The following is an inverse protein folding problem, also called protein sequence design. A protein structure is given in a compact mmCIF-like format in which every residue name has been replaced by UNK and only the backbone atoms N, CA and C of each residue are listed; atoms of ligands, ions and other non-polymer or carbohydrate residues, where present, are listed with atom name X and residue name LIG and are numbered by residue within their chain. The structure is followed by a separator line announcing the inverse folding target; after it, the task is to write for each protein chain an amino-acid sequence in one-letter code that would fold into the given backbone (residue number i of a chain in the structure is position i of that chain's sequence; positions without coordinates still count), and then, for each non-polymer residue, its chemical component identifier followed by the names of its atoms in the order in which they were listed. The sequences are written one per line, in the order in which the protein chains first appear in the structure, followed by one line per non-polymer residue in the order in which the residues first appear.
data_IF_196355948650
#
_entry.id   IF_196355948650
#
_cell.length_a   1.000
_cell.length_b   1.000
_cell.length_c   1.000
_cell.angle_alpha   90.00
_cell.angle_beta   90.00
_cell.angle_gamma   90.00
#
_symmetry.space_group_name_H-M   'P 1'
#
loop_
_entity.id
_entity.type
_entity.pdbx_description
1 polymer ?
#
# COMPACT_ATOMS: atom_id res chain seq x y z
N UNK A 1 -5.46 -58.03 1.02
CA UNK A 1 -5.26 -57.39 2.16
C UNK A 1 -4.04 -56.34 2.07
N UNK A 2 -4.88 -55.09 2.28
CA UNK A 2 -3.71 -53.66 2.48
C UNK A 2 -2.40 -53.25 1.63
N UNK A 3 -2.58 -52.21 1.21
CA UNK A 3 -3.01 -50.89 1.13
C UNK A 3 -1.42 -49.73 0.79
N UNK A 4 -1.91 -49.20 -0.78
CA UNK A 4 -1.02 -48.67 -0.82
C UNK A 4 -1.43 -47.45 -1.23
N UNK A 5 -0.22 -46.71 -0.14
CA UNK A 5 -0.24 -45.17 0.27
C UNK A 5 0.37 -44.63 -0.70
N UNK A 6 -1.13 -43.62 -1.15
CA UNK A 6 -0.51 -42.46 -2.55
C UNK A 6 -0.89 -40.98 -1.89
N UNK A 7 -0.28 -40.23 -2.21
CA UNK A 7 -0.77 -39.09 -0.83
C UNK A 7 -1.63 -38.27 -2.05
N UNK A 8 -2.66 -37.55 -0.68
CA UNK A 8 -3.48 -36.89 -1.23
C UNK A 8 -2.93 -35.82 -1.89
N UNK A 9 -3.03 -35.75 -3.28
CA UNK A 9 -2.92 -35.05 -4.23
C UNK A 9 -4.41 -33.40 -3.56
N UNK A 10 -3.79 -32.22 -2.86
CA UNK A 10 -4.88 -31.22 -2.37
C UNK A 10 -4.96 -30.07 -3.61
N UNK A 11 -6.34 -31.14 -4.55
CA UNK A 11 -7.02 -29.90 -5.57
C UNK A 11 -7.08 -28.71 -4.96
N UNK A 12 -6.25 -27.65 -4.99
CA UNK A 12 -6.65 -26.26 -4.94
C UNK A 12 -7.11 -25.69 -5.68
N UNK A 13 -8.51 -25.82 -6.69
CA UNK A 13 -8.68 -25.44 -7.45
C UNK A 13 -10.16 -24.34 -7.06
N UNK A 14 -10.16 -23.64 -8.15
CA UNK A 14 -11.41 -22.50 -7.29
C UNK A 14 -12.56 -23.11 -7.39
N UNK A 15 -13.49 -22.52 -6.34
CA UNK A 15 -14.58 -22.23 -6.70
C UNK A 15 -15.12 -20.80 -6.30
N UNK A 16 -15.26 -20.13 -7.21
CA UNK A 16 -16.23 -19.11 -6.75
C UNK A 16 -17.69 -19.33 -7.59
N UNK A 17 -18.54 -19.94 -6.48
CA UNK A 17 -19.64 -20.52 -6.85
C UNK A 17 -20.37 -19.33 -7.65
N UNK A 18 -20.60 -19.15 -8.87
CA UNK A 18 -21.45 -18.62 -9.76
C UNK A 18 -22.40 -19.19 -9.62
N UNK A 19 -23.86 -18.63 -8.74
CA UNK A 19 -25.41 -18.90 -8.89
C UNK A 19 -26.08 -18.27 -10.46
N UNK A 20 -26.19 -19.24 -10.69
CA UNK A 20 -26.37 -19.24 -12.66
C UNK A 20 -27.83 -19.10 -12.91
N UNK A 21 -28.27 -20.18 -11.83
CA UNK A 21 -30.04 -20.73 -11.91
C UNK A 21 -30.96 -19.84 -11.02
N UNK A 22 -32.27 -19.58 -11.11
CA UNK A 22 -32.72 -18.84 -10.15
C UNK A 22 -33.40 -19.67 -9.24
N UNK A 23 -33.09 -20.75 -9.05
CA UNK A 23 -33.25 -21.73 -7.92
C UNK A 23 -32.07 -21.92 -7.27
N UNK A 24 -30.78 -22.21 -7.91
CA UNK A 24 -29.19 -21.68 -6.48
C UNK A 24 -29.59 -20.60 -6.13
N UNK A 25 -30.04 -19.27 -7.29
CA UNK A 25 -30.48 -17.64 -6.17
C UNK A 25 -31.31 -18.23 -5.22
N UNK A 26 -32.42 -18.57 -5.41
CA UNK A 26 -33.37 -19.01 -4.65
C UNK A 26 -32.64 -19.65 -2.81
N UNK A 27 -32.19 -20.86 -3.13
CA UNK A 27 -31.43 -21.30 -1.87
C UNK A 27 -30.51 -20.51 -1.58
N UNK A 28 -29.79 -19.82 -2.24
CA UNK A 28 -28.86 -18.71 -0.92
C UNK A 28 -30.05 -17.97 -0.22
N UNK A 29 -30.65 -17.25 -0.80
CA UNK A 29 -31.27 -17.00 -0.57
C UNK A 29 -32.58 -17.09 1.14
N UNK A 30 -32.83 -18.81 0.68
CA UNK A 30 -33.56 -19.28 1.99
C UNK A 30 -32.50 -19.36 3.16
N UNK A 31 -31.35 -19.95 2.56
CA UNK A 31 -30.15 -19.96 3.76
C UNK A 31 -29.62 -19.01 4.13
N UNK A 32 -29.50 -17.62 3.58
CA UNK A 32 -29.53 -16.51 3.71
C UNK A 32 -27.69 -16.66 4.13
N UNK A 33 -27.21 -17.38 2.55
CA UNK A 33 -25.81 -17.07 2.41
C UNK A 33 -25.33 -16.17 2.32
N UNK A 34 -24.29 -15.80 3.02
CA UNK A 34 -23.09 -14.23 2.87
C UNK A 34 -22.07 -14.43 1.76
N UNK A 35 -21.83 -15.58 1.07
CA UNK A 35 -21.15 -15.38 -0.03
C UNK A 35 -21.79 -14.89 -1.22
N UNK A 36 -23.50 -15.21 -1.31
CA UNK A 36 -24.10 -14.82 -2.62
C UNK A 36 -23.92 -13.16 -2.39
N UNK A 37 -23.94 -12.38 -1.16
CA UNK A 37 -23.79 -11.04 -1.15
C UNK A 37 -22.77 -10.26 -2.44
N UNK A 38 -23.28 -9.57 -3.53
CA UNK A 38 -22.80 -8.88 -4.47
C UNK A 38 -22.78 -9.94 -5.43
N UNK A 39 -23.03 -11.00 -5.56
CA UNK A 39 -23.28 -11.93 -6.70
C UNK A 39 -24.22 -11.91 -7.37
N UNK A 40 -25.88 -11.18 -6.36
CA UNK A 40 -26.74 -11.20 -7.35
C UNK A 40 -27.82 -10.67 -5.87
N UNK A 41 -28.84 -9.63 -6.21
CA UNK A 41 -29.94 -9.11 -5.39
C UNK A 41 -31.43 -9.66 -5.40
N UNK A 42 -32.27 -9.92 -4.55
CA UNK A 42 -33.77 -10.36 -4.82
C UNK A 42 -34.57 -8.94 -4.51
N UNK A 43 -35.63 -8.52 -5.57
CA UNK A 43 -36.62 -7.81 -4.77
C UNK A 43 -38.48 -8.86 -4.30
N UNK A 44 -38.69 -8.04 -3.68
CA UNK A 44 -40.02 -8.72 -3.55
C UNK A 44 -41.27 -7.84 -3.45
N UNK A 45 -42.09 -8.64 -4.84
CA UNK A 45 -42.42 -7.88 -5.58
C UNK A 45 -43.98 -7.22 -4.91
N UNK A 46 -44.55 -7.80 -4.14
CA UNK A 46 -45.70 -7.54 -2.68
C UNK A 46 -45.34 -5.95 -1.94
N UNK A 47 -43.80 -6.02 -1.70
CA UNK A 47 -43.46 -4.77 -1.05
C UNK A 47 -42.63 -3.70 -1.77
N UNK A 48 -41.66 -4.08 -2.95
CA UNK A 48 -41.84 -3.27 -3.53
C UNK A 48 -40.20 -3.01 -3.09
N UNK A 49 -39.46 -3.77 -2.36
CA UNK A 49 -38.40 -3.77 -1.67
C UNK A 49 -37.53 -5.07 -2.41
N UNK A 50 -36.00 -4.26 -2.72
CA UNK A 50 -34.79 -5.18 -3.01
C UNK A 50 -33.52 -5.83 -1.70
N UNK A 51 -33.37 -6.76 -1.72
CA UNK A 51 -32.41 -7.23 -0.62
C UNK A 51 -31.04 -8.03 -1.04
N UNK A 52 -30.20 -7.97 -0.21
CA UNK A 52 -28.95 -8.80 -0.19
C UNK A 52 -29.72 -9.92 0.05
N UNK A 53 -28.85 -11.44 -0.88
CA UNK A 53 -29.15 -12.42 -0.05
C UNK A 53 -28.86 -12.98 1.40
N UNK A 54 -27.98 -12.72 2.32
CA UNK A 54 -27.75 -12.67 3.41
C UNK A 54 -29.09 -11.69 4.31
N UNK A 55 -29.69 -11.39 3.36
CA UNK A 55 -30.67 -10.32 4.70
C UNK A 55 -31.40 -10.74 5.91
N UNK A 56 -31.43 -10.55 6.78
CA UNK A 56 -32.29 -11.14 7.50
C UNK A 56 -33.39 -10.68 8.03
N UNK A 57 -34.35 -10.16 6.95
CA UNK A 57 -35.96 -9.66 6.60
C UNK A 57 -36.69 -11.13 6.39
N UNK A 58 -37.95 -10.77 6.89
CA UNK A 58 -38.95 -11.82 6.56
C UNK A 58 -38.77 -12.44 5.45
N UNK A 59 -38.45 -13.86 5.72
CA UNK A 59 -38.47 -14.81 3.36
C UNK A 59 -39.60 -14.70 3.30
N UNK A 60 -39.60 -13.95 2.08
CA UNK A 60 -41.14 -13.77 1.47
C UNK A 60 -41.17 -15.16 0.71
N UNK A 61 -42.33 -15.34 -0.08
CA UNK A 61 -42.62 -16.48 -0.95
C UNK A 61 -41.96 -16.59 -2.08
N UNK A 62 -41.34 -17.80 -2.49
CA UNK A 62 -40.57 -17.62 -3.39
C UNK A 62 -41.30 -17.30 -5.21
N UNK A 63 -42.74 -17.26 -4.71
CA UNK A 63 -43.62 -16.80 -6.43
C UNK A 63 -43.30 -15.34 -6.00
N UNK A 64 -43.08 -14.63 -5.28
CA UNK A 64 -42.88 -13.45 -4.96
C UNK A 64 -41.49 -12.76 -5.07
N UNK A 65 -40.55 -13.22 -5.62
CA UNK A 65 -39.30 -13.14 -5.90
C UNK A 65 -38.74 -12.54 -7.28
N UNK A 66 -38.00 -11.93 -7.44
CA UNK A 66 -37.81 -11.35 -8.51
C UNK A 66 -35.46 -11.19 -8.27
N UNK A 67 -34.86 -11.54 -9.03
CA UNK A 67 -33.66 -11.83 -9.15
C UNK A 67 -32.97 -10.62 -10.11
N UNK A 68 -32.17 -9.42 -9.28
CA UNK A 68 -31.02 -8.93 -9.87
C UNK A 68 -29.89 -9.48 -10.22
N UNK A 69 -29.47 -8.75 -11.10
CA UNK A 69 -27.38 -8.63 -11.46
C UNK A 69 -26.96 -7.59 -10.51
N UNK A 70 -27.49 -6.37 -10.08
CA UNK A 70 -27.04 -5.31 -9.34
C UNK A 70 -28.15 -4.59 -8.78
N UNK A 71 -27.82 -3.60 -8.00
CA UNK A 71 -28.85 -2.39 -7.24
C UNK A 71 -29.35 -2.10 -8.17
N UNK A 72 -28.85 -1.49 -9.65
CA UNK A 72 -29.07 -0.44 -10.75
C UNK A 72 -30.25 -0.93 -10.89
N UNK A 73 -29.97 -2.50 -11.68
CA UNK A 73 -31.13 -2.76 -12.60
C UNK A 73 -32.35 -3.11 -11.24
N UNK A 74 -32.49 -3.57 -10.20
CA UNK A 74 -33.85 -3.46 -9.38
C UNK A 74 -34.52 -2.08 -9.03
N UNK A 75 -33.32 -1.00 -9.02
CA UNK A 75 -33.81 0.32 -8.72
C UNK A 75 -34.77 0.55 -10.36
N UNK A 76 -34.47 0.39 -11.70
CA UNK A 76 -35.05 0.70 -12.79
C UNK A 76 -36.26 -0.01 -12.86
N UNK A 77 -36.32 -1.53 -12.14
CA UNK A 77 -37.72 -2.11 -11.85
C UNK A 77 -38.25 -2.00 -10.89
N UNK A 78 -38.33 -0.71 -9.93
CA UNK A 78 -39.09 0.05 -9.25
C UNK A 78 -39.00 -0.12 -7.87
N UNK A 79 -37.97 -1.44 -7.53
CA UNK A 79 -37.99 -1.83 -6.25
C UNK A 79 -36.80 -0.55 -5.41
N UNK A 80 -37.46 0.13 -4.46
CA UNK A 80 -36.68 0.50 -3.11
C UNK A 80 -35.81 -0.45 -2.85
N UNK A 81 -34.58 0.01 -1.87
CA UNK A 81 -33.69 -0.80 -1.07
C UNK A 81 -34.08 -0.80 0.36
N UNK A 82 -33.82 -2.13 0.15
CA UNK A 82 -34.69 -2.58 1.72
C UNK A 82 -33.67 -1.65 3.23
N UNK A 83 -34.38 -1.24 3.84
CA UNK A 83 -34.11 -0.23 4.97
C UNK A 83 -32.78 -1.01 6.26
N UNK A 84 -32.94 -2.22 5.94
CA UNK A 84 -32.35 -3.55 6.78
C UNK A 84 -30.97 -3.71 5.99
N UNK A 85 -30.94 -3.88 4.93
CA UNK A 85 -29.71 -4.56 4.62
C UNK A 85 -29.03 -3.45 3.93
N UNK A 86 -29.65 -2.32 3.40
CA UNK A 86 -29.33 -1.22 2.77
C UNK A 86 -28.59 -1.54 1.43
N UNK A 87 -29.14 -2.62 0.49
CA UNK A 87 -28.42 -3.33 -0.45
C UNK A 87 -27.62 -2.49 -1.78
N UNK A 88 -28.19 -0.91 -2.18
CA UNK A 88 -27.30 -0.42 -3.12
C UNK A 88 -26.19 0.51 -1.79
N UNK A 89 -26.58 0.64 -0.76
CA UNK A 89 -24.90 0.87 0.19
C UNK A 89 -24.12 0.64 0.52
N UNK A 90 -22.79 1.06 1.36
CA UNK A 90 -21.89 0.26 1.53
C UNK A 90 -22.39 -0.64 2.28
N UNK A 91 -21.99 -1.75 2.98
CA UNK A 91 -22.02 -2.64 3.72
C UNK A 91 -21.80 -2.36 4.99
N UNK A 92 -23.00 -2.25 5.61
CA UNK A 92 -23.02 -1.43 7.17
C UNK A 92 -22.21 -0.97 8.35
N UNK A 93 -21.02 -1.77 7.98
CA UNK A 93 -19.74 -2.16 8.86
C UNK A 93 -18.65 -0.93 7.94
N UNK A 94 -18.93 -0.64 6.56
CA UNK A 94 -18.19 0.31 5.64
C UNK A 94 -18.94 1.59 5.91
N UNK A 95 -20.13 1.63 5.87
CA UNK A 95 -20.73 2.79 6.38
C UNK A 95 -20.97 3.21 7.58
N UNK A 96 -20.68 2.77 8.57
CA UNK A 96 -20.04 3.32 10.14
C UNK A 96 -18.68 3.41 10.09
N UNK A 97 -17.64 2.95 9.60
CA UNK A 97 -16.71 3.01 9.51
C UNK A 97 -16.10 4.36 8.43
N UNK A 98 -16.56 4.73 7.79
CA UNK A 98 -16.91 6.06 6.97
C UNK A 98 -16.67 7.06 7.38
N UNK A 99 -18.71 7.08 8.40
CA UNK A 99 -18.85 8.43 9.14
C UNK A 99 -18.08 8.08 10.54
N UNK A 100 -17.52 7.16 11.19
CA UNK A 100 -16.19 7.74 12.04
C UNK A 100 -15.03 8.33 11.64
N UNK A 101 -14.71 7.63 10.18
CA UNK A 101 -13.74 8.39 10.00
C UNK A 101 -14.00 10.01 9.44
N UNK A 102 -15.31 10.26 9.05
CA UNK A 102 -15.30 11.41 8.34
C UNK A 102 -15.39 12.60 9.87
N UNK A 103 -16.22 11.99 11.31
CA UNK A 103 -16.18 12.22 12.48
C UNK A 103 -14.32 12.81 12.83
N UNK A 104 -14.33 11.82 12.44
CA UNK A 104 -12.07 12.25 13.37
C UNK A 104 -11.44 13.15 12.00
N UNK A 105 -11.68 13.27 10.59
CA UNK A 105 -11.16 13.98 9.66
C UNK A 105 -12.21 15.49 9.72
N UNK A 106 -13.73 15.47 10.34
CA UNK A 106 -13.64 16.94 10.46
C UNK A 106 -13.00 18.04 11.00
N UNK A 107 -12.76 17.54 12.13
CA UNK A 107 -11.71 18.67 12.85
C UNK A 107 -10.30 18.03 13.26
N UNK A 108 -9.17 18.22 12.36
CA UNK A 108 -7.73 17.62 12.88
C UNK A 108 -7.19 18.14 14.22
N UNK A 109 -7.52 19.07 15.09
CA UNK A 109 -7.10 20.05 16.14
C UNK A 109 -8.29 18.77 16.97
N UNK A 110 -9.07 18.62 17.06
CA UNK A 110 -10.60 18.19 18.22
C UNK A 110 -9.57 16.08 18.09
N UNK A 111 -9.56 16.20 19.30
CA UNK A 111 -9.36 14.81 20.02
C UNK A 111 -10.70 14.10 20.14
N UNK A 112 -11.18 13.10 19.41
CA UNK A 112 -12.28 12.33 19.85
C UNK A 112 -12.05 10.96 20.80
N UNK A 113 -12.46 11.40 21.98
CA UNK A 113 -12.73 9.63 22.73
C UNK A 113 -13.09 8.75 22.14
N UNK A 114 -12.27 7.22 22.41
CA UNK A 114 -13.35 6.49 21.45
C UNK A 114 -15.50 6.31 21.66
N UNK A 115 -15.33 6.62 23.23
CA UNK A 115 -16.80 6.96 23.57
C UNK A 115 -17.74 7.98 22.94
N UNK A 116 -16.74 9.05 22.50
CA UNK A 116 -17.71 10.38 22.31
C UNK A 116 -17.78 10.01 20.18
N UNK A 117 -16.98 9.29 20.03
CA UNK A 117 -16.94 8.47 18.67
C UNK A 117 -17.70 7.92 18.04
N UNK A 118 -18.04 6.67 19.24
CA UNK A 118 -19.18 5.64 19.10
C UNK A 118 -20.40 6.44 19.38
N UNK A 119 -20.35 7.21 20.15
CA UNK A 119 -21.84 8.21 20.22
C UNK A 119 -22.22 8.77 18.54
N UNK A 120 -21.32 9.79 18.10
CA UNK A 120 -21.11 10.50 16.75
C UNK A 120 -21.82 9.10 15.81
N UNK A 121 -21.76 7.85 15.90
CA UNK A 121 -22.21 6.15 14.93
C UNK A 121 -22.87 5.78 15.42
N UNK A 122 -23.09 5.83 16.48
CA UNK A 122 -24.30 5.15 17.80
C UNK A 122 -24.41 3.69 17.53
N UNK A 123 -22.75 3.90 17.94
CA UNK A 123 -22.46 1.71 18.05
C UNK A 123 -21.65 2.17 19.64
N UNK A 124 -21.23 0.88 20.27
CA UNK A 124 -20.81 0.81 21.65
C UNK A 124 -19.27 0.77 21.32
N UNK A 125 -18.48 1.17 22.01
CA UNK A 125 -16.71 1.65 22.09
C UNK A 125 -15.97 0.32 21.49
N UNK A 126 -16.77 -0.95 21.99
CA UNK A 126 -15.98 -2.00 21.81
C UNK A 126 -16.25 -2.59 20.44
N UNK A 127 -17.35 -2.39 19.97
CA UNK A 127 -17.84 -3.15 18.67
C UNK A 127 -17.18 -2.09 17.47
N UNK A 128 -17.06 -0.28 17.85
CA UNK A 128 -16.91 0.04 16.82
C UNK A 128 -15.17 -0.12 17.12
N UNK A 129 -14.38 0.03 17.86
CA UNK A 129 -12.80 -0.89 17.94
C UNK A 129 -12.87 -1.63 16.98
N UNK A 130 -13.55 -2.78 17.57
CA UNK A 130 -13.00 -3.88 16.36
C UNK A 130 -13.63 -4.09 15.30
N UNK A 131 -14.54 -3.18 14.96
CA UNK A 131 -15.14 -2.98 13.57
C UNK A 131 -13.88 -2.19 12.78
N UNK A 132 -13.60 -0.94 13.46
CA UNK A 132 -13.18 -0.16 12.96
C UNK A 132 -11.62 -0.62 12.94
N UNK A 133 -10.74 -1.32 13.62
CA UNK A 133 -9.26 -1.95 13.52
C UNK A 133 -9.84 -3.27 12.04
N UNK A 134 -10.71 -3.80 12.40
CA UNK A 134 -11.18 -4.72 11.58
C UNK A 134 -11.36 -4.13 9.76
N UNK A 135 -12.00 -2.95 9.91
CA UNK A 135 -11.67 -1.99 8.39
C UNK A 135 -11.10 -1.74 7.50
N UNK A 136 -9.91 -0.33 8.74
CA UNK A 136 -9.13 0.58 8.56
C UNK A 136 -7.82 0.04 8.75
N UNK A 137 -7.63 -1.12 9.31
CA UNK A 137 -6.75 -2.32 10.09
C UNK A 137 -5.81 -0.98 11.04
N UNK A 138 -6.21 -0.29 11.49
CA UNK A 138 -5.85 0.24 12.61
C UNK A 138 -6.77 0.81 13.58
N UNK A 139 -6.58 1.09 15.21
CA UNK A 139 -7.90 1.26 15.90
C UNK A 139 -8.01 2.80 15.62
N UNK A 140 -9.57 3.54 15.79
CA UNK A 140 -9.10 5.22 15.88
C UNK A 140 -8.52 6.15 16.65
N UNK A 141 -7.95 5.29 17.77
CA UNK A 141 -6.87 6.22 18.26
C UNK A 141 -5.44 6.32 17.31
N UNK A 142 -5.08 4.99 17.08
CA UNK A 142 -4.37 5.11 15.87
C UNK A 142 -4.44 5.76 14.73
N UNK A 143 -5.30 5.76 14.02
CA UNK A 143 -6.10 6.77 13.01
C UNK A 143 -5.91 8.04 12.82
N UNK A 144 -6.33 8.50 14.31
CA UNK A 144 -6.35 9.73 14.17
C UNK A 144 -5.33 10.26 15.19
N UNK A 145 -4.30 9.93 15.13
CA UNK A 145 -2.38 9.50 15.51
C UNK A 145 -1.76 9.87 14.30
N UNK A 146 -1.93 8.93 13.38
CA UNK A 146 -1.33 8.66 11.55
C UNK A 146 -1.96 10.73 11.53
N UNK A 147 -3.59 10.81 10.71
CA UNK A 147 -3.53 12.11 10.86
C UNK A 147 -2.82 13.56 11.46
N UNK A 148 -2.73 13.47 12.80
CA UNK A 148 -1.90 14.74 12.98
C UNK A 148 -0.59 14.33 12.95
N UNK A 149 0.12 13.20 12.86
CA UNK A 149 1.50 12.67 12.36
C UNK A 149 1.53 13.40 10.62
N UNK A 150 0.55 13.11 9.71
CA UNK A 150 0.07 14.01 8.19
C UNK A 150 0.27 14.51 8.84
N UNK A 151 -0.84 16.22 9.10
CA UNK A 151 -1.09 17.62 9.19
C UNK A 151 0.50 18.11 9.75
N UNK A 152 0.99 17.40 11.13
CA UNK A 152 2.61 18.23 11.30
C UNK A 152 3.29 18.08 10.10
N UNK A 153 3.59 17.11 9.37
CA UNK A 153 4.56 17.13 8.54
C UNK A 153 4.16 18.25 7.30
N UNK A 154 2.64 18.15 7.23
CA UNK A 154 2.55 19.12 6.02
C UNK A 154 2.90 20.82 6.70
N UNK A 155 2.50 21.12 8.11
CA UNK A 155 2.39 22.25 8.38
C UNK A 155 4.39 22.49 8.37
N UNK A 156 5.00 21.72 9.08
CA UNK A 156 6.11 21.41 8.50
C UNK A 156 7.13 22.04 7.44
N UNK A 157 6.34 21.19 6.28
CA UNK A 157 6.72 21.26 5.07
C UNK A 157 6.32 22.76 4.38
N UNK A 158 5.32 23.47 4.93
CA UNK A 158 5.31 24.98 5.49
C UNK A 158 6.30 25.87 5.95
N UNK A 159 7.09 25.73 6.32
CA UNK A 159 7.60 26.68 7.29
C UNK A 159 7.07 27.32 8.44
N UNK A 160 5.95 26.22 8.87
CA UNK A 160 5.83 26.65 10.26
C UNK A 160 6.58 26.58 11.03
N UNK A 161 6.31 27.22 12.47
CA UNK A 161 7.47 27.50 13.68
C UNK A 161 6.75 26.09 14.49
N UNK A 162 7.63 25.03 14.94
CA UNK A 162 7.07 23.55 15.10
C UNK A 162 6.62 23.73 16.57
N UNK A 163 6.26 24.70 17.25
CA UNK A 163 5.42 24.86 18.33
C UNK A 163 4.13 24.86 18.15
N UNK A 164 3.88 25.94 17.05
CA UNK A 164 2.63 26.52 16.27
C UNK A 164 2.20 25.12 15.67
N UNK A 165 3.14 24.26 14.29
CA UNK A 165 2.79 23.08 13.96
C UNK A 165 2.17 21.97 15.01
N UNK A 166 2.95 21.89 15.99
CA UNK A 166 2.57 21.15 16.73
C UNK A 166 1.13 20.74 17.45
N UNK A 167 1.26 22.35 18.30
CA UNK A 167 -0.59 22.90 18.25
C UNK A 167 -1.79 22.73 17.59
N UNK A 168 -1.00 22.95 16.11
CA UNK A 168 -2.14 23.16 14.90
C UNK A 168 -2.65 21.71 14.43
N UNK A 169 -1.54 21.07 14.91
CA UNK A 169 -1.35 19.10 14.79
C UNK A 169 -2.49 18.58 16.06
N UNK A 170 -2.93 18.71 16.65
CA UNK A 170 -3.86 18.94 18.28
C UNK A 170 -2.35 18.34 18.93
N UNK A 171 -1.44 18.52 19.47
CA UNK A 171 -0.74 17.80 20.30
C UNK A 171 -0.84 18.81 21.58
N UNK A 172 -1.22 18.53 22.79
CA UNK A 172 -1.84 19.55 23.84
C UNK A 172 -0.72 19.44 25.01
N UNK A 173 0.92 18.13 24.35
CA UNK A 173 2.08 18.58 25.49
C UNK A 173 3.10 18.44 25.25
N UNK A 174 4.14 18.90 25.83
CA UNK A 174 5.63 19.02 24.89
C UNK A 174 6.12 17.82 25.29
N UNK A 175 5.83 17.12 26.09
CA UNK A 175 6.60 16.20 26.94
C UNK A 175 5.97 14.70 26.10
N UNK A 176 4.67 14.32 25.69
CA UNK A 176 4.22 13.51 25.43
C UNK A 176 4.53 13.77 23.55
N UNK A 177 4.61 14.98 23.28
CA UNK A 177 5.04 15.54 22.15
C UNK A 177 6.39 14.86 21.43
N UNK A 178 7.29 14.14 22.32
CA UNK A 178 8.45 13.74 21.24
C UNK A 178 8.53 12.25 21.58
N UNK A 179 7.64 11.15 22.18
CA UNK A 179 7.33 9.53 21.93
C UNK A 179 5.79 9.87 21.19
N UNK A 180 5.32 10.69 21.03
CA UNK A 180 3.95 10.47 19.80
C UNK A 180 4.53 10.64 18.43
N UNK A 181 4.88 11.51 18.75
CA UNK A 181 5.29 12.22 17.37
C UNK A 181 6.55 11.16 16.52
N UNK A 182 7.16 10.85 17.28
CA UNK A 182 8.46 9.83 16.63
C UNK A 182 7.73 8.93 16.46
N UNK A 183 6.94 7.98 17.21
CA UNK A 183 6.28 6.98 16.48
C UNK A 183 5.73 6.99 15.21
N UNK A 184 4.75 7.95 14.89
CA UNK A 184 3.64 8.69 14.17
C UNK A 184 4.98 9.31 12.84
N UNK A 185 5.60 9.71 12.62
CA UNK A 185 6.64 10.05 11.80
C UNK A 185 7.32 9.21 11.50
N UNK A 186 8.26 8.16 11.96
CA UNK A 186 9.58 7.40 11.90
C UNK A 186 10.80 7.93 12.52
N UNK A 187 10.71 9.45 13.23
CA UNK A 187 11.20 10.13 13.21
C UNK A 187 11.30 10.98 14.21
N UNK A 188 12.10 11.68 14.88
CA UNK A 188 11.46 12.77 16.05
C UNK A 188 11.48 13.95 15.36
N UNK A 189 10.86 14.64 15.94
CA UNK A 189 9.83 16.27 15.02
C UNK A 189 10.95 16.67 14.84
N UNK A 190 12.02 16.87 15.47
CA UNK A 190 13.48 17.84 15.62
C UNK A 190 14.11 17.37 14.41
N UNK A 191 14.20 15.95 14.36
CA UNK A 191 15.20 15.68 13.07
C UNK A 191 14.46 15.83 11.83
N UNK A 192 13.14 15.75 11.56
CA UNK A 192 12.55 16.09 10.72
C UNK A 192 12.40 17.48 10.01
N UNK A 193 12.69 18.32 11.23
CA UNK A 193 12.41 19.67 11.33
C UNK A 193 14.06 19.95 10.59
N UNK A 194 15.21 19.81 10.95
CA UNK A 194 16.79 19.46 10.64
C UNK A 194 16.66 18.95 9.24
N UNK A 195 16.01 18.60 8.46
CA UNK A 195 16.33 18.53 6.90
C UNK A 195 17.64 17.86 6.91
N UNK A 196 18.12 17.14 7.37
CA UNK A 196 19.47 16.75 7.13
C UNK A 196 20.54 17.63 8.23
N UNK A 197 20.36 18.28 8.71
CA UNK A 197 21.46 19.76 9.80
C UNK A 197 22.59 18.40 10.65
N UNK A 198 23.17 18.90 10.37
CA UNK A 198 25.05 17.75 10.19
C UNK A 198 24.62 16.30 9.50
N UNK A 199 23.63 16.24 8.83
CA UNK A 199 24.04 15.00 8.04
C UNK A 199 24.90 15.68 6.76
N UNK A 200 25.85 14.93 6.19
CA UNK A 200 26.63 14.78 4.80
C UNK A 200 25.61 13.77 4.26
N UNK A 201 25.36 14.08 3.10
CA UNK A 201 24.87 13.31 2.27
C UNK A 201 25.18 13.25 1.24
N UNK A 202 26.06 12.60 0.54
CA UNK A 202 27.00 12.38 -0.65
C UNK A 202 25.92 12.16 -1.72
N UNK A 203 26.17 12.58 -3.49
CA UNK A 203 25.26 12.46 -4.38
C UNK A 203 26.31 12.48 -5.60
N UNK A 204 25.19 11.91 -6.12
CA UNK A 204 26.22 11.74 -7.80
C UNK A 204 24.84 11.37 -8.91
N UNK A 205 24.98 12.48 -10.26
CA UNK A 205 24.20 11.89 -11.20
C UNK A 205 24.56 10.88 -12.21
N UNK A 206 24.29 10.29 -12.93
CA UNK A 206 25.03 9.51 -14.47
C UNK A 206 24.25 9.22 -15.51
N UNK A 207 23.83 9.81 -16.50
CA UNK A 207 22.89 9.54 -17.44
C UNK A 207 23.00 7.95 -17.67
N UNK A 208 21.64 7.40 -18.19
CA UNK A 208 20.69 6.11 -18.08
C UNK A 208 20.25 5.88 -19.31
N UNK A 209 19.80 4.63 -19.52
CA UNK A 209 18.30 4.05 -21.04
C UNK A 209 17.14 4.90 -20.50
N UNK A 210 17.28 5.62 -19.37
CA UNK A 210 16.39 6.27 -18.60
C UNK A 210 16.31 7.84 -18.28
N UNK A 211 16.83 8.33 -18.91
CA UNK A 211 17.53 9.22 -18.99
C UNK A 211 18.33 9.60 -17.40
N UNK A 212 18.57 10.48 -16.75
CA UNK A 212 19.56 10.54 -15.86
C UNK A 212 18.94 10.14 -14.48
N UNK A 213 20.14 8.97 -13.95
CA UNK A 213 20.04 8.72 -12.51
C UNK A 213 20.53 9.65 -11.62
N UNK A 214 19.90 10.14 -10.41
CA UNK A 214 20.59 10.61 -9.32
C UNK A 214 20.50 9.35 -7.88
N UNK A 215 22.02 8.84 -7.28
CA UNK A 215 21.97 8.36 -6.23
C UNK A 215 22.29 9.30 -4.85
N UNK A 216 21.85 8.99 -3.86
CA UNK A 216 22.28 9.74 -2.87
C UNK A 216 22.72 9.17 -1.65
N UNK A 217 23.51 9.45 -0.87
CA UNK A 217 23.96 8.02 0.41
C UNK A 217 24.92 9.17 1.45
N UNK A 218 23.79 8.61 2.44
CA UNK A 218 24.50 8.80 3.84
C UNK A 218 25.98 7.94 4.49
N UNK A 219 26.55 8.32 5.31
CA UNK A 219 26.95 7.54 6.47
C UNK A 219 26.68 5.88 6.23
N UNK A 220 25.43 5.84 6.75
CA UNK A 220 24.58 4.46 6.80
C UNK A 220 24.20 3.80 5.43
N UNK A 221 24.39 4.54 4.36
CA UNK A 221 23.63 3.55 3.47
C UNK A 221 23.12 4.83 2.13
N UNK A 222 22.65 3.88 0.77
CA UNK A 222 21.97 4.80 0.37
C UNK A 222 20.19 5.31 0.60
N UNK A 223 19.83 6.36 0.67
CA UNK A 223 18.93 7.01 1.51
C UNK A 223 18.16 7.97 0.04
N UNK A 224 18.47 7.64 -1.36
CA UNK A 224 17.69 7.99 -2.48
C UNK A 224 18.38 7.35 -3.92
N UNK A 225 17.23 7.08 -4.67
CA UNK A 225 17.57 6.81 -6.06
C UNK A 225 16.46 7.29 -6.56
N UNK A 226 16.52 7.87 -7.47
CA UNK A 226 15.88 8.71 -8.53
C UNK A 226 15.68 9.09 -9.62
N UNK A 227 14.75 9.04 -10.61
CA UNK A 227 15.40 9.43 -12.58
C UNK A 227 14.38 10.66 -12.54
N UNK A 228 14.99 10.90 -13.27
CA UNK A 228 14.53 12.23 -14.36
C UNK A 228 15.07 12.69 -15.91
N UNK A 229 14.77 13.53 -16.67
CA UNK A 229 15.32 14.21 -17.86
C UNK A 229 16.62 14.84 -17.71
N UNK A 230 16.42 15.74 -16.74
CA UNK A 230 16.89 16.77 -16.01
C UNK A 230 18.27 16.66 -14.97
N UNK A 231 19.27 16.04 -14.77
CA UNK A 231 20.50 16.02 -13.49
C UNK A 231 20.17 17.08 -12.90
N UNK A 232 20.04 18.60 -13.32
CA UNK A 232 20.02 19.70 -12.02
C UNK A 232 18.82 19.74 -11.27
N UNK A 233 17.26 19.29 -12.48
CA UNK A 233 16.36 19.38 -11.53
C UNK A 233 16.48 18.05 -10.66
N UNK A 234 17.12 16.87 -10.50
CA UNK A 234 17.02 15.69 -9.78
C UNK A 234 18.24 16.33 -8.30
N UNK A 235 18.74 17.37 -8.58
CA UNK A 235 19.81 17.92 -7.53
C UNK A 235 18.90 18.65 -6.97
N UNK A 236 18.32 19.89 -7.41
CA UNK A 236 17.28 20.83 -6.91
C UNK A 236 16.09 19.62 -5.96
N UNK A 237 15.52 18.82 -6.54
CA UNK A 237 15.09 18.05 -5.82
C UNK A 237 15.81 17.61 -4.63
N UNK A 238 16.87 16.99 -4.64
CA UNK A 238 17.11 16.37 -3.08
C UNK A 238 17.67 17.74 -2.24
N UNK A 239 18.28 18.86 -2.96
CA UNK A 239 18.15 19.94 -2.22
C UNK A 239 17.33 20.52 -1.10
N UNK A 240 16.24 20.10 -2.25
CA UNK A 240 14.77 20.40 -1.41
C UNK A 240 13.87 19.66 -0.01
N UNK A 241 14.75 18.60 -0.56
CA UNK A 241 14.53 16.86 0.34
C UNK A 241 15.24 17.10 1.45
N UNK A 242 16.65 17.66 1.08
CA UNK A 242 17.54 17.67 2.29
C UNK A 242 18.31 19.05 2.54
N UNK A 243 17.07 20.40 2.85
CA UNK A 243 17.88 21.79 2.85
C UNK A 243 18.86 22.23 3.87
N UNK A 244 18.63 20.93 5.06
CA UNK A 244 20.12 21.76 5.93
C UNK A 244 21.50 20.75 5.76
N UNK A 245 21.06 19.52 5.17
CA UNK A 245 22.38 18.05 4.73
C UNK A 245 23.68 19.75 4.26
N UNK A 246 24.47 19.01 4.37
CA UNK A 246 25.73 19.16 3.53
C UNK A 246 25.63 18.05 2.61
N UNK A 247 25.24 18.76 1.15
CA UNK A 247 25.04 17.83 0.26
C UNK A 247 26.66 17.90 -0.49
N UNK A 248 27.25 16.65 -0.55
CA UNK A 248 28.71 16.73 -1.17
C UNK A 248 28.51 15.94 -2.74
N UNK A 249 28.52 16.67 -3.61
CA UNK A 249 28.85 15.84 -5.24
C UNK A 249 30.16 14.99 -4.97
N UNK A 250 30.30 13.68 -4.98
CA UNK A 250 31.00 12.72 -4.79
C UNK A 250 30.82 11.10 -5.88
N UNK A 251 30.90 11.84 -7.25
CA UNK A 251 30.91 10.38 -7.80
C UNK A 251 31.80 9.24 -7.71
N UNK A 252 32.62 9.59 -7.51
CA UNK A 252 33.53 8.68 -7.00
C UNK A 252 33.40 7.57 -6.62
N UNK A 253 32.71 8.04 -5.32
CA UNK A 253 32.58 7.15 -3.99
C UNK A 253 30.87 6.51 -4.57
N UNK A 254 30.08 7.10 -5.41
CA UNK A 254 29.48 6.31 -5.67
C UNK A 254 28.86 5.45 -7.21
N UNK A 255 30.35 5.73 -7.59
CA UNK A 255 30.27 5.04 -9.23
C UNK A 255 29.74 3.07 -8.94
N UNK A 256 30.25 2.68 -7.90
CA UNK A 256 29.92 1.59 -7.78
C UNK A 256 28.42 1.03 -7.55
N UNK A 257 27.65 2.24 -6.61
CA UNK A 257 26.36 1.97 -7.03
C UNK A 257 25.32 2.27 -8.74
N UNK A 258 26.09 3.14 -8.84
CA UNK A 258 25.61 3.89 -10.44
C UNK A 258 25.77 2.80 -11.66
N UNK A 259 26.76 1.62 -11.21
CA UNK A 259 27.50 0.87 -11.91
C UNK A 259 26.28 -0.60 -11.98
N UNK A 260 25.72 -0.63 -10.43
CA UNK A 260 24.75 -1.29 -10.34
C UNK A 260 23.86 -1.34 -11.20
N UNK A 261 23.09 -0.20 -11.55
CA UNK A 261 21.93 0.45 -11.63
C UNK A 261 22.04 0.20 -13.55
N UNK A 262 23.07 0.40 -14.00
CA UNK A 262 23.42 0.35 -15.37
C UNK A 262 23.63 -0.71 -15.90
N UNK A 263 24.08 -1.90 -14.96
CA UNK A 263 24.25 -3.09 -14.88
C UNK A 263 22.78 -3.94 -14.87
N UNK A 264 22.06 -3.18 -14.04
CA UNK A 264 20.24 -3.73 -14.08
C UNK A 264 20.04 -3.18 -15.50
N UNK A 265 20.23 -1.93 -15.67
CA UNK A 265 19.05 -1.86 -16.71
C UNK A 265 19.53 -2.17 -18.24
N UNK A 266 20.83 -2.65 -18.52
CA UNK A 266 21.81 -3.62 -19.42
C UNK A 266 20.99 -5.05 -19.19
N UNK A 267 20.49 -5.58 -17.89
CA UNK A 267 19.79 -6.85 -17.77
C UNK A 267 21.05 -7.97 -17.12
N UNK A 268 22.06 -7.46 -16.84
CA UNK A 268 23.46 -8.01 -17.00
C UNK A 268 23.42 -8.15 -15.14
N UNK A 269 22.41 -7.60 -14.65
CA UNK A 269 21.96 -7.78 -12.94
C UNK A 269 20.99 -7.83 -13.26
N UNK A 270 20.51 -8.74 -12.19
CA UNK A 270 18.60 -8.80 -11.56
C UNK A 270 18.22 -8.65 -10.23
N UNK A 271 19.49 -8.96 -9.19
CA UNK A 271 19.38 -8.41 -7.80
C UNK A 271 20.20 -7.10 -7.54
N UNK A 272 19.45 -6.47 -6.07
CA UNK A 272 20.39 -4.98 -5.84
C UNK A 272 21.05 -5.76 -4.34
N UNK A 273 22.27 -5.16 -3.85
CA UNK A 273 22.53 -5.71 -2.21
C UNK A 273 23.18 -4.41 -1.67
N UNK A 274 22.04 -3.26 -1.38
CA UNK A 274 22.07 -2.11 -1.51
C UNK A 274 22.00 -1.63 -0.34
N UNK A 275 23.20 -1.14 0.73
CA UNK A 275 22.90 -0.58 2.28
C UNK A 275 22.19 0.27 1.90
N UNK A 276 20.88 -0.03 2.53
CA UNK A 276 19.76 1.33 2.38
C UNK A 276 19.46 2.03 3.99
N UNK A 277 19.81 3.23 3.40
CA UNK A 277 19.23 4.09 5.00
C UNK A 277 17.64 4.76 4.98
N UNK A 278 16.79 4.21 4.80
CA UNK A 278 15.52 4.88 4.62
C UNK A 278 14.53 4.47 5.62
N UNK A 279 13.78 6.01 6.27
CA UNK A 279 12.54 6.25 6.99
C UNK A 279 11.57 5.83 6.59
N UNK A 280 11.17 4.54 7.36
CA UNK A 280 9.38 4.36 6.78
C UNK A 280 9.09 3.61 8.53
N UNK A 281 7.38 4.14 8.10
CA UNK A 281 6.62 3.43 9.04
C UNK A 281 6.67 2.29 9.04
N UNK A 282 6.16 1.59 10.03
CA UNK A 282 5.86 0.01 10.44
C UNK A 282 5.26 -0.57 8.87
N UNK A 283 4.19 0.30 8.55
CA UNK A 283 3.26 -0.37 7.35
C UNK A 283 4.26 -0.48 5.90
N UNK A 284 4.79 1.03 6.09
CA UNK A 284 5.76 1.17 4.63
C UNK A 284 6.87 -0.12 4.97
N UNK A 285 7.30 0.03 5.83
CA UNK A 285 8.28 -1.06 6.04
C UNK A 285 7.95 -2.76 5.47
N UNK A 286 7.02 -3.13 6.00
CA UNK A 286 6.48 -4.25 5.36
C UNK A 286 5.84 -4.52 3.80
N UNK A 287 5.40 -3.21 3.23
CA UNK A 287 4.91 -2.96 1.73
C UNK A 287 6.60 -3.06 0.84
N UNK A 288 7.34 -2.40 1.82
CA UNK A 288 8.69 -2.15 0.77
C UNK A 288 9.51 -3.66 0.57
N UNK A 289 9.19 -4.29 1.97
CA UNK A 289 9.80 -5.71 2.22
C UNK A 289 9.28 -6.86 1.09
N UNK A 290 7.46 -6.59 1.15
CA UNK A 290 6.96 -7.22 -0.33
C UNK A 290 7.88 -7.09 -1.46
N UNK A 291 8.03 -5.83 -1.70
CA UNK A 291 8.24 -5.16 -3.05
C UNK A 291 9.83 -5.85 -3.48
N UNK A 292 10.28 -6.06 -2.39
CA UNK A 292 11.44 -6.41 -2.65
C UNK A 292 11.47 -8.33 -3.00
N UNK A 293 10.40 -8.70 -2.64
CA UNK A 293 10.09 -10.07 -2.45
C UNK A 293 9.68 -10.20 -3.89
N UNK A 294 9.46 -9.46 -4.60
CA UNK A 294 8.53 -9.84 -6.20
C UNK A 294 9.97 -10.22 -6.66
N UNK A 295 10.14 -11.03 -7.54
CA UNK A 295 10.96 -11.62 -8.65
C UNK A 295 11.30 -10.52 -9.77
N UNK A 296 12.63 -10.45 -10.34
CA UNK A 296 13.13 -10.08 -11.81
C UNK A 296 11.93 -10.32 -12.56
N UNK A 297 11.52 -9.84 -13.23
CA UNK A 297 10.29 -9.89 -14.49
C UNK A 297 9.10 -10.46 -14.27
N UNK A 298 9.01 -10.51 -12.82
CA UNK A 298 7.87 -10.84 -12.40
C UNK A 298 6.85 -9.19 -11.89
N UNK A 299 5.25 -9.52 -12.36
CA UNK A 299 4.05 -8.09 -11.67
C UNK A 299 3.38 -8.97 -9.97
N UNK A 300 3.05 -7.92 -9.32
CA UNK A 300 1.74 -8.05 -8.84
C UNK A 300 0.98 -7.29 -8.59
N UNK A 301 -0.43 -7.51 -8.61
CA UNK A 301 -1.28 -5.83 -7.99
C UNK A 301 -1.05 -5.55 -7.18
N UNK A 302 -1.79 -4.35 -6.61
CA UNK A 302 -1.69 -3.86 -5.27
C UNK A 302 -2.43 -4.55 -4.49
N UNK A 303 -3.48 -5.23 -5.31
CA UNK A 303 -4.62 -5.95 -3.82
C UNK A 303 -3.45 -7.39 -3.57
N UNK A 304 -2.92 -7.72 -4.33
CA UNK A 304 -1.65 -9.11 -4.10
C UNK A 304 -0.85 -8.31 -2.95
N UNK A 305 0.26 -7.46 -3.18
CA UNK A 305 0.76 -6.98 -2.25
C UNK A 305 0.00 -6.42 -0.73
N UNK A 306 -0.90 -6.03 -0.82
CA UNK A 306 -2.28 -5.74 0.07
C UNK A 306 -1.98 -7.05 1.14
N UNK A 307 -2.26 -8.18 0.30
CA UNK A 307 -2.98 -9.73 1.15
C UNK A 307 -1.27 -10.33 1.72
N UNK A 308 -0.16 -10.29 0.75
CA UNK A 308 1.02 -10.63 1.27
C UNK A 308 1.40 -9.90 2.66
N UNK A 309 1.30 -8.55 2.71
CA UNK A 309 1.70 -7.50 4.02
C UNK A 309 0.52 -8.03 5.11
N UNK A 310 -0.68 -8.53 4.94
CA UNK A 310 -1.60 -9.09 6.07
C UNK A 310 -2.69 -8.29 6.18
N UNK A 311 -3.01 -7.34 5.39
CA UNK A 311 -3.62 -6.13 5.40
C UNK A 311 -4.55 -6.48 3.77
N UNK A 312 -5.16 -7.30 3.28
CA UNK A 312 -5.92 -7.27 2.21
C UNK A 312 -7.18 -5.69 1.96
N UNK A 313 -7.56 -5.20 2.45
CA UNK A 313 -8.17 -4.31 2.45
C UNK A 313 -7.73 -2.59 2.31
N UNK A 314 -5.91 -3.09 2.54
CA UNK A 314 -5.18 -1.33 2.73
C UNK A 314 -4.58 -1.15 1.13
N UNK A 315 -5.58 -1.46 0.01
CA UNK A 315 -4.81 -1.31 -1.76
C UNK A 315 -4.15 -0.16 -1.85
N UNK A 316 -5.10 1.16 -1.27
CA UNK A 316 -4.72 2.45 -1.19
C UNK A 316 -3.36 2.64 -0.55
N UNK A 317 -3.27 2.31 0.59
CA UNK A 317 -2.86 2.36 1.52
C UNK A 317 -0.64 1.68 0.94
N UNK A 318 -1.07 1.11 0.23
CA UNK A 318 0.13 0.33 -0.42
C UNK A 318 0.39 1.03 -1.64
N UNK A 319 -0.60 1.27 -2.27
CA UNK A 319 -0.31 2.69 -3.76
C UNK A 319 -0.13 3.80 -2.83
N UNK A 320 0.07 4.76 -2.11
CA UNK A 320 0.59 5.28 -1.06
C UNK A 320 2.06 5.28 -0.95
N UNK A 321 2.22 4.03 -0.08
CA UNK A 321 3.51 3.49 -0.02
C UNK A 321 4.40 3.25 -1.33
N UNK A 322 3.83 2.65 -2.06
CA UNK A 322 4.78 2.81 -3.59
C UNK A 322 4.49 3.84 -4.20
N UNK A 323 4.20 5.13 -3.93
CA UNK A 323 4.73 6.08 -4.58
C UNK A 323 5.55 6.89 -3.98
N UNK A 324 5.75 6.45 -2.57
CA UNK A 324 6.12 7.48 -1.56
C UNK A 324 7.81 6.67 -1.45
N UNK A 325 7.78 5.38 -2.66
CA UNK A 325 9.34 5.04 -2.41
C UNK A 325 10.13 5.86 -2.85
N UNK A 326 11.66 6.25 -1.97
CA UNK A 326 12.82 7.22 -2.37
C UNK A 326 14.00 6.18 -2.93
N UNK A 327 13.76 5.07 -2.95
CA UNK A 327 14.69 4.29 -3.96
C UNK A 327 14.14 3.01 -4.91
N UNK A 328 14.13 4.07 -6.41
CA UNK A 328 14.12 3.30 -7.48
C UNK A 328 15.14 2.28 -7.51
N UNK A 329 14.90 1.11 -8.62
CA UNK A 329 14.78 -0.44 -8.70
C UNK A 329 15.37 -1.08 -7.28
N UNK A 330 16.20 -0.56 -6.64
CA UNK A 330 16.57 -1.50 -4.90
C UNK A 330 14.72 -1.32 -4.41
N UNK A 331 14.13 -0.47 -4.14
CA UNK A 331 12.85 -1.51 -4.22
C UNK A 331 12.06 -1.40 -5.28
N UNK A 332 11.84 -2.49 -5.85
CA UNK A 332 11.09 -2.16 -7.27
C UNK A 332 9.51 -2.06 -7.25
N UNK A 333 9.24 -0.74 -7.04
CA UNK A 333 7.77 -0.23 -6.74
C UNK A 333 6.97 0.05 -8.38
N UNK A 334 8.17 -0.63 -9.70
CA UNK A 334 7.42 -0.52 -10.63
C UNK A 334 7.31 -1.69 -10.90
N UNK A 335 7.40 -3.02 -10.62
CA UNK A 335 6.47 -3.65 -10.48
C UNK A 335 5.04 -4.47 -10.13
N UNK A 336 4.76 -3.43 -9.21
CA UNK A 336 3.49 -3.29 -9.04
C UNK A 336 2.48 -3.01 -9.63
N UNK A 337 1.40 -3.39 -10.54
CA UNK A 337 0.28 -2.96 -11.38
C UNK A 337 -1.35 -2.95 -11.17
N UNK A 338 -2.05 -2.17 -11.70
CA UNK A 338 -3.62 -2.35 -11.38
C UNK A 338 -4.05 -4.11 -11.82
N UNK A 339 -5.32 -4.36 -11.18
CA UNK A 339 -5.65 -5.55 -11.30
C UNK A 339 -5.70 -5.71 -13.20
N UNK A 340 -5.54 -6.53 -13.79
CA UNK A 340 -5.79 -6.89 -15.05
C UNK A 340 -4.28 -6.02 -15.58
N UNK A 341 -3.64 -5.43 -15.24
CA UNK A 341 -1.77 -5.99 -15.83
C UNK A 341 -1.78 -4.17 -16.47
N UNK A 342 -2.98 -3.48 -16.06
CA UNK A 342 -2.64 -2.02 -16.30
C UNK A 342 -1.58 -1.15 -15.79
N UNK A 343 -1.15 -0.14 -16.40
CA UNK A 343 0.03 0.89 -15.43
C UNK A 343 -0.82 2.01 -15.16
N UNK A 344 -0.26 1.82 -13.39
CA UNK A 344 -0.83 3.02 -13.22
C UNK A 344 -0.16 3.70 -12.00
N UNK A 345 0.07 4.84 -11.83
CA UNK A 345 1.43 5.20 -10.79
C UNK A 345 2.63 4.88 -10.70
N UNK A 346 3.70 6.03 -11.36
CA UNK A 346 4.97 5.72 -10.79
C UNK A 346 5.37 6.82 -10.85
N UNK A 347 6.62 7.23 -9.61
CA UNK A 347 7.20 8.41 -9.31
C UNK A 347 7.89 8.85 -9.94
N UNK A 348 8.55 8.45 -10.82
CA UNK A 348 9.48 8.91 -11.92
C UNK A 348 8.88 8.99 -13.36
N UNK A 349 7.37 8.27 -13.72
CA UNK A 349 6.63 8.71 -14.97
C UNK A 349 6.48 7.31 -15.42
N UNK A 350 5.00 7.11 -16.17
CA UNK A 350 4.28 5.71 -16.74
C UNK A 350 5.57 5.11 -17.80
N UNK A 351 6.28 6.08 -18.65
CA UNK A 351 7.52 6.00 -19.93
C UNK A 351 8.32 4.90 -19.33
N UNK A 352 8.84 5.24 -18.25
CA UNK A 352 10.04 4.34 -17.07
C UNK A 352 8.93 3.30 -16.67
N UNK A 353 8.44 3.16 -16.31
CA UNK A 353 8.05 1.78 -15.95
C UNK A 353 7.60 1.27 -16.74
N UNK A 354 7.06 1.63 -17.90
CA UNK A 354 6.63 0.35 -19.06
C UNK A 354 8.39 0.09 -19.46
N UNK A 355 9.13 1.01 -19.77
CA UNK A 355 10.43 0.44 -19.96
C UNK A 355 10.78 -0.77 -19.14
N UNK A 356 10.85 -0.33 -17.86
CA UNK A 356 11.21 -0.94 -16.62
C UNK A 356 10.88 -2.62 -16.97
N UNK A 357 9.51 -2.94 -17.34
CA UNK A 357 8.95 -3.60 -17.29
C UNK A 357 9.49 -4.52 -18.81
N UNK A 358 9.39 -3.81 -19.34
CA UNK A 358 9.70 -4.46 -21.03
C UNK A 358 11.23 -5.19 -20.74
N UNK A 359 12.12 -4.07 -20.18
CA UNK A 359 13.42 -4.49 -20.20
C UNK A 359 13.67 -5.97 -19.28
N UNK A 360 12.75 -6.10 -18.33
CA UNK A 360 12.91 -6.87 -16.87
C UNK A 360 12.53 -8.42 -17.67
N UNK A 361 11.05 -8.39 -18.27
CA UNK A 361 10.42 -9.35 -19.22
C UNK A 361 11.41 -9.55 -20.27
N UNK A 362 12.10 -9.27 -21.03
CA UNK A 362 13.03 -9.70 -22.18
C UNK A 362 14.44 -10.42 -21.42
N UNK A 363 14.72 -9.89 -20.50
CA UNK A 363 15.88 -10.53 -19.67
C UNK A 363 15.98 -12.05 -19.00
N UNK A 364 14.52 -11.70 -18.10
CA UNK A 364 13.99 -12.73 -17.34
C UNK A 364 14.32 -14.14 -18.04
N UNK A 365 13.49 -14.01 -19.31
CA UNK A 365 13.50 -15.21 -20.63
C UNK A 365 14.59 -15.77 -20.78
N UNK A 366 16.21 -15.01 -20.83
CA UNK A 366 17.28 -15.54 -21.34
C UNK A 366 18.09 -16.27 -20.37
N UNK A 367 17.64 -16.07 -19.21
CA UNK A 367 18.01 -16.81 -17.95
C UNK A 367 18.07 -18.24 -17.83
N UNK A 368 16.89 -18.41 -18.58
CA UNK A 368 15.91 -19.69 -17.97
C UNK A 368 16.48 -20.45 -19.37
N UNK A 369 17.08 -20.22 -20.21
CA UNK A 369 17.86 -20.65 -21.72
C UNK A 369 18.92 -20.77 -21.01
N UNK A 370 19.86 -20.30 -20.44
CA UNK A 370 21.09 -20.52 -19.99
C UNK A 370 21.65 -21.10 -18.52
N UNK A 371 20.50 -20.87 -17.75
CA UNK A 371 20.50 -22.36 -16.91
C UNK A 371 20.05 -23.83 -16.97
N UNK A 372 19.69 -24.01 -18.10
CA UNK A 372 19.54 -25.59 -19.00
C UNK A 372 21.34 -25.76 -19.60
N UNK A 373 22.13 -25.23 -19.35
CA UNK A 373 22.78 -25.15 -19.80
C UNK A 373 24.31 -24.93 -19.27
N UNK A 374 24.24 -25.12 -17.82
CA UNK A 374 25.55 -24.74 -17.04
C UNK A 374 25.64 -26.09 -15.70
N UNK A 375 26.64 -26.71 -15.21
CA UNK A 375 27.12 -27.66 -14.53
C UNK A 375 27.25 -26.86 -13.48
N UNK A 376 26.54 -27.68 -12.01
CA UNK A 376 26.98 -26.87 -10.85
C UNK A 376 28.32 -26.31 -10.21
N UNK A 377 28.28 -24.96 -9.68
CA UNK A 377 29.50 -23.87 -8.79
C UNK A 377 29.07 -23.40 -7.58
N UNK A 378 29.80 -24.40 -6.65
CA UNK A 378 30.34 -23.62 -5.11
C UNK A 378 30.16 -22.32 -4.65
N UNK A 379 29.56 -21.91 -3.34
CA UNK A 379 29.24 -20.61 -3.03
C UNK A 379 30.11 -19.54 -2.75
N UNK A 380 30.11 -18.36 -3.42
CA UNK A 380 30.58 -17.41 -3.01
C UNK A 380 30.23 -16.61 -1.97
N UNK A 381 31.28 -16.45 -0.70
CA UNK A 381 31.14 -16.04 0.24
C UNK A 381 30.99 -14.14 0.60
N UNK A 382 30.02 -13.78 1.59
CA UNK A 382 29.64 -12.27 1.56
C UNK A 382 30.53 -10.94 1.45
N UNK A 383 31.09 -10.37 1.25
CA UNK A 383 31.77 -8.90 1.21
C UNK A 383 31.19 -8.35 1.81
N UNK A 384 31.92 -8.03 3.34
CA UNK A 384 31.37 -7.21 3.52
C UNK A 384 32.13 -6.10 3.57
N UNK A 385 31.81 -4.99 3.12
CA UNK A 385 32.66 -3.49 3.10
C UNK A 385 32.07 -2.68 3.93
N UNK A 386 32.34 -2.41 5.10
CA UNK A 386 32.19 -1.22 6.29
C UNK A 386 32.57 -0.14 5.61
N UNK A 387 31.70 0.95 5.76
CA UNK A 387 31.92 2.62 5.70
C UNK A 387 32.18 2.55 7.51
N UNK A 388 33.67 2.70 7.28
CA UNK A 388 34.41 3.17 8.56
C UNK A 388 35.40 4.21 8.45
N UNK A 389 35.17 5.04 9.24
CA UNK A 389 35.19 6.83 9.60
C UNK A 389 36.90 6.99 9.23
N UNK A 390 36.52 8.16 8.40
CA UNK A 390 37.79 9.04 8.69
C UNK A 390 37.17 10.55 8.17
N UNK A 391 37.62 11.68 8.68
CA UNK A 391 38.33 12.08 10.18
C UNK A 391 37.05 13.04 11.00
#
# INVERSE_FOLDING_TARGET
MNRTHQPAETDTTARTAAWHSDDERWEAVARRDPLADGAFFYGVKTTGVFCRPSCASRQPRRENVAFFADAAAARAAGFRDCKRCQPGGLPRELDIVNRACAALDADPQQRLTLAQLSDAVHLSPFHLQRLFKRVVGVSPRQYQAARRGAALRDALKRGADVTRATLDAGFNSPSRMYESASAELGMAPSEYRRKGAGLTVRYASAPTSLGFVLVAATAKGICKIGFGDDAALLVDELRGEFANADLLEDAERLEPFVAQIDAYLRGTRQHFDLPLDIAATAFRQRVWDALRHIPYGETRSYTEIAEAVGAPRAVRAVASACATNPVALAIPCHRVVQKGGALAGYRWGLPRKAALLDNEAQHAHRVSADETARPETTPVQPLATKLDHAA
#
